data_IF_783068598249
#
_entry.id   IF_783068598249
#
_cell.length_a   1.000
_cell.length_b   1.000
_cell.length_c   1.000
_cell.angle_alpha   90.00
_cell.angle_beta   90.00
_cell.angle_gamma   90.00
#
_symmetry.space_group_name_H-M   'P 1'
#
loop_
_entity.id
_entity.type
_entity.pdbx_description
1 polymer ?
#
# COMPACT_ATOMS: atom_id res chain seq x y z
N UNK A 1 56.15 24.78 14.69
CA UNK A 1 56.55 23.22 13.50
C UNK A 1 54.95 22.53 13.66
N UNK A 2 53.90 23.21 14.37
CA UNK A 2 52.58 22.54 14.85
C UNK A 2 51.37 22.50 13.88
N UNK A 3 51.62 23.93 13.04
CA UNK A 3 50.10 24.20 12.30
C UNK A 3 50.14 23.58 11.60
N UNK A 4 51.35 22.71 10.10
CA UNK A 4 51.34 21.99 9.27
C UNK A 4 50.84 20.56 9.19
N UNK A 5 51.42 20.18 10.27
CA UNK A 5 51.06 18.90 11.04
C UNK A 5 49.29 18.86 10.72
N UNK A 6 48.97 19.76 11.70
CA UNK A 6 47.39 19.62 12.14
C UNK A 6 46.86 19.82 10.92
N UNK A 7 47.08 20.57 9.63
CA UNK A 7 46.60 20.84 8.40
C UNK A 7 46.49 19.83 7.72
N UNK A 8 47.62 18.91 7.31
CA UNK A 8 47.56 17.83 6.95
C UNK A 8 46.73 16.47 7.31
N UNK A 9 46.61 16.22 8.42
CA UNK A 9 45.87 15.50 9.43
C UNK A 9 44.17 15.84 8.96
N UNK A 10 43.60 17.18 9.27
CA UNK A 10 42.28 17.97 8.58
C UNK A 10 42.05 17.50 7.28
N UNK A 11 43.06 17.93 6.05
CA UNK A 11 42.95 17.34 5.09
C UNK A 11 43.09 15.85 4.69
N UNK A 12 43.28 14.74 5.31
CA UNK A 12 43.20 13.64 4.83
C UNK A 12 41.65 13.19 5.91
N UNK A 13 41.29 13.81 6.99
CA UNK A 13 40.14 13.58 7.41
C UNK A 13 39.07 14.11 6.30
N UNK A 14 38.94 15.23 5.92
CA UNK A 14 38.15 15.51 4.61
C UNK A 14 38.05 14.52 3.48
N UNK A 15 39.69 14.08 2.84
CA UNK A 15 39.51 13.30 2.12
C UNK A 15 39.41 12.33 2.55
N UNK A 16 39.18 11.24 3.44
CA UNK A 16 38.44 10.10 3.71
C UNK A 16 36.76 10.50 3.73
N UNK A 17 36.56 11.64 4.76
CA UNK A 17 34.77 11.75 4.20
C UNK A 17 34.11 11.72 3.36
N UNK A 18 35.08 11.97 2.22
CA UNK A 18 34.89 12.14 0.51
C UNK A 18 34.73 11.23 0.18
N UNK A 19 35.48 10.15 0.20
CA UNK A 19 35.61 9.06 -0.19
C UNK A 19 34.56 8.30 0.36
N UNK A 20 33.94 8.10 2.03
CA UNK A 20 33.10 7.51 2.06
C UNK A 20 31.38 8.09 1.79
N UNK A 21 31.37 9.48 1.49
CA UNK A 21 30.17 10.12 0.96
C UNK A 21 30.12 9.48 -0.38
N UNK A 22 31.35 9.32 -1.29
CA UNK A 22 30.98 8.66 -2.73
C UNK A 22 30.38 7.26 -2.36
N UNK A 23 30.89 6.53 -1.87
CA UNK A 23 30.78 4.75 -1.30
C UNK A 23 29.26 4.92 -0.77
N UNK A 24 28.75 5.72 0.04
CA UNK A 24 27.42 6.05 0.06
C UNK A 24 26.32 6.41 -0.85
N UNK A 25 27.04 7.55 -1.90
CA UNK A 25 26.04 7.45 -2.70
C UNK A 25 25.53 6.05 -4.46
N UNK A 26 27.05 5.58 -3.97
CA UNK A 26 27.25 4.01 -5.16
C UNK A 26 25.98 3.51 -4.17
N UNK A 27 26.28 3.06 -2.70
CA UNK A 27 25.43 2.13 -2.25
C UNK A 27 23.87 2.71 -2.50
N UNK A 28 23.35 3.78 -2.28
CA UNK A 28 22.33 4.17 -2.38
C UNK A 28 21.31 4.04 -3.37
N UNK A 29 22.46 4.06 -4.65
CA UNK A 29 22.32 4.40 -6.34
C UNK A 29 21.77 2.63 -6.12
N UNK A 30 22.98 2.18 -5.75
CA UNK A 30 22.37 0.49 -6.33
C UNK A 30 21.36 -0.16 -5.46
N UNK A 31 21.13 0.38 -4.46
CA UNK A 31 19.96 -0.41 -3.55
C UNK A 31 18.18 0.31 -4.03
N UNK A 32 17.55 -0.61 -4.47
CA UNK A 32 16.35 -0.52 -4.82
C UNK A 32 15.52 0.14 -4.33
N UNK A 33 14.98 1.32 -4.86
CA UNK A 33 14.33 2.36 -4.08
C UNK A 33 12.93 1.45 -3.13
N UNK A 34 12.93 1.47 -2.03
CA UNK A 34 12.26 1.43 -1.46
C UNK A 34 10.55 1.97 -1.87
N UNK A 35 9.49 1.10 -2.15
CA UNK A 35 8.66 1.56 -2.70
C UNK A 35 7.49 2.23 -1.95
N UNK A 36 8.22 3.59 -2.00
CA UNK A 36 6.96 4.76 -1.52
C UNK A 36 5.34 3.78 -0.85
N UNK A 37 5.20 3.78 0.43
CA UNK A 37 4.19 3.44 0.25
C UNK A 37 2.67 4.17 0.40
N UNK A 38 2.43 4.85 -0.36
CA UNK A 38 1.57 5.69 -0.89
C UNK A 38 1.17 5.35 -2.41
N UNK A 39 -0.48 5.21 -2.25
CA UNK A 39 -0.87 4.34 -3.49
C UNK A 39 -1.43 5.39 -4.03
N UNK A 40 -1.45 5.63 -5.36
CA UNK A 40 -1.87 6.84 -6.49
C UNK A 40 -3.37 6.77 -6.55
N UNK A 41 -4.24 7.47 -7.66
CA UNK A 41 -5.35 7.44 -7.78
C UNK A 41 -5.35 5.98 -8.77
N UNK A 42 -4.62 6.12 -9.62
CA UNK A 42 -4.55 5.19 -11.07
C UNK A 42 -4.11 3.92 -10.33
N UNK A 43 -3.00 3.78 -9.17
CA UNK A 43 -2.78 2.59 -8.88
C UNK A 43 -3.69 1.64 -7.73
N UNK A 44 -4.68 2.62 -7.14
CA UNK A 44 -6.14 2.27 -6.44
C UNK A 44 -7.25 2.21 -7.96
N UNK A 45 -7.24 2.66 -8.80
CA UNK A 45 -8.44 2.33 -9.58
C UNK A 45 -8.00 1.10 -10.23
N UNK A 46 -6.88 0.56 -10.31
CA UNK A 46 -6.32 -0.34 -10.89
C UNK A 46 -6.17 -1.66 -10.00
N UNK A 47 -6.39 -1.49 -8.76
CA UNK A 47 -6.55 -2.41 -7.36
C UNK A 47 -8.11 -3.01 -7.36
N UNK A 48 -8.76 -1.68 -7.58
CA UNK A 48 -10.30 -2.04 -7.62
C UNK A 48 -10.62 -2.79 -8.60
N UNK A 49 -10.65 -2.22 -9.91
CA UNK A 49 -10.63 -3.12 -10.95
C UNK A 49 -10.36 -4.91 -10.76
N UNK A 50 -8.96 -4.69 -10.01
CA UNK A 50 -8.62 -6.30 -10.56
C UNK A 50 -9.38 -7.09 -9.09
N UNK A 51 -10.03 -6.64 -7.79
CA UNK A 51 -10.39 -7.04 -6.93
C UNK A 51 -11.83 -7.28 -7.56
N UNK A 52 -12.53 -6.64 -8.58
CA UNK A 52 -13.75 -6.94 -9.10
C UNK A 52 -13.91 -8.27 -9.90
N UNK A 53 -12.71 -8.35 -10.62
CA UNK A 53 -12.28 -9.59 -11.68
C UNK A 53 -11.64 -10.58 -10.94
N UNK A 54 -10.75 -10.67 -10.02
CA UNK A 54 -9.73 -11.85 -9.33
C UNK A 54 -10.62 -12.22 -7.94
N UNK A 55 -11.36 -11.01 -7.32
CA UNK A 55 -11.70 -11.31 -5.86
C UNK A 55 -10.38 -10.95 -4.93
N UNK A 56 -10.77 -10.56 -3.65
CA UNK A 56 -10.16 -10.44 -2.41
C UNK A 56 -8.72 -11.14 -2.46
N UNK A 57 -8.95 -12.56 -2.92
CA UNK A 57 -7.23 -12.93 -2.04
C UNK A 57 -6.38 -13.41 -3.22
N UNK A 58 -6.39 -12.72 -4.22
CA UNK A 58 -5.23 -12.95 -5.68
C UNK A 58 -4.43 -12.04 -5.57
N UNK A 59 -4.09 -11.36 -3.98
CA UNK A 59 -2.87 -10.49 -4.10
C UNK A 59 -1.62 -10.49 -4.98
N UNK A 60 -1.38 -11.66 -5.36
CA UNK A 60 0.19 -12.08 -6.21
C UNK A 60 -0.58 -11.79 -7.65
N UNK A 61 -1.39 -12.13 -8.25
CA UNK A 61 -1.92 -11.73 -9.45
C UNK A 61 -2.37 -10.16 -9.61
N UNK A 62 -2.80 -9.34 -8.73
CA UNK A 62 -2.97 -7.78 -8.40
C UNK A 62 -1.84 -7.48 -8.32
N UNK A 63 -0.65 -7.48 -7.45
CA UNK A 63 0.38 -7.20 -7.66
C UNK A 63 1.53 -7.38 -9.22
N UNK A 64 1.07 -8.04 -9.97
CA UNK A 64 1.68 -8.08 -11.33
C UNK A 64 1.30 -7.04 -12.22
N UNK A 65 -0.05 -6.65 -11.91
CA UNK A 65 -0.79 -5.39 -12.86
C UNK A 65 0.03 -4.09 -12.23
N UNK A 66 -0.55 -4.25 -10.97
CA UNK A 66 0.09 -2.73 -10.27
C UNK A 66 2.03 -3.20 -10.42
N UNK A 67 2.51 -2.47 -11.08
CA UNK A 67 3.86 -2.44 -11.34
C UNK A 67 4.75 -1.71 -10.32
N UNK A 68 4.14 -1.12 -9.74
CA UNK A 68 4.80 -0.57 -8.43
C UNK A 68 4.76 -0.93 -6.87
N UNK A 69 3.94 -2.04 -7.06
CA UNK A 69 3.79 -2.37 -5.47
C UNK A 69 3.82 -3.91 -5.28
N UNK A 70 4.63 -4.62 -3.92
CA UNK A 70 4.64 -5.66 -4.44
C UNK A 70 3.44 -6.49 -3.92
N UNK A 71 3.48 -7.93 -3.73
CA UNK A 71 2.27 -8.63 -3.65
C UNK A 71 1.83 -8.23 -1.80
N UNK A 72 3.27 -7.90 -0.66
CA UNK A 72 3.09 -8.25 0.50
C UNK A 72 2.02 -6.75 0.60
N UNK A 73 2.68 -5.80 -0.34
CA UNK A 73 1.87 -4.08 -0.52
C UNK A 73 0.56 -4.59 -0.58
N UNK A 74 0.11 -4.84 -1.84
CA UNK A 74 -1.05 -5.17 -2.57
C UNK A 74 -1.82 -5.78 -0.93
N UNK A 75 -1.51 -6.86 -0.25
CA UNK A 75 -1.78 -7.52 0.82
C UNK A 75 -1.81 -7.01 1.74
N UNK A 76 -1.36 -6.43 2.25
CA UNK A 76 -1.89 -5.24 3.52
C UNK A 76 -2.25 -3.83 3.10
N UNK A 77 -2.69 -3.78 2.05
CA UNK A 77 -3.77 -2.75 1.31
C UNK A 77 -4.87 -3.15 1.16
N UNK A 78 -5.15 -4.21 0.70
CA UNK A 78 -6.20 -4.70 0.39
C UNK A 78 -6.76 -5.08 2.30
N UNK A 79 -6.27 -5.60 3.34
CA UNK A 79 -6.37 -6.22 4.69
C UNK A 79 -7.20 -4.34 5.17
N UNK A 80 -6.23 -3.77 5.00
CA UNK A 80 -6.62 -2.19 5.04
C UNK A 80 -7.88 -1.57 4.63
N UNK A 81 -8.30 -1.99 2.97
CA UNK A 81 -9.53 -1.35 2.89
C UNK A 81 -10.32 -1.94 2.53
N UNK A 82 -10.57 -3.14 3.04
CA UNK A 82 -11.84 -4.37 3.32
C UNK A 82 -12.14 -4.00 4.82
N UNK A 83 -10.70 -3.70 5.78
CA UNK A 83 -11.30 -3.35 7.27
C UNK A 83 -11.70 -1.72 7.22
N UNK A 84 -11.05 -0.79 6.21
CA UNK A 84 -12.46 0.41 6.44
C UNK A 84 -13.81 0.27 5.98
N UNK A 85 -13.58 -0.58 4.89
CA UNK A 85 -15.25 -1.09 4.20
C UNK A 85 -15.97 -1.91 5.36
N UNK A 86 -15.66 -2.20 6.44
CA UNK A 86 -16.16 -3.00 7.49
C UNK A 86 -16.68 -2.29 8.90
N UNK A 87 -15.84 -1.39 8.97
CA UNK A 87 -15.89 -0.24 9.98
C UNK A 87 -16.59 0.74 9.44
N UNK A 88 -17.00 1.60 8.11
CA UNK A 88 -17.97 2.16 7.82
C UNK A 88 -19.15 1.61 8.20
N UNK A 89 -19.34 0.08 7.47
CA UNK A 89 -20.76 -0.37 7.22
C UNK A 89 -21.18 -0.28 9.05
N UNK A 90 -20.71 -0.71 9.67
CA UNK A 90 -20.98 -1.47 11.20
C UNK A 90 -21.28 0.65 12.19
N UNK A 91 -20.81 1.13 11.52
CA UNK A 91 -20.76 2.45 12.18
C UNK A 91 -22.01 3.07 11.66
N UNK A 92 -22.46 3.13 10.09
CA UNK A 92 -23.25 3.71 9.57
C UNK A 92 -24.52 3.16 8.74
N UNK A 93 -24.93 2.05 8.82
CA UNK A 93 -26.09 1.14 8.72
C UNK A 93 -26.25 0.23 9.66
N UNK A 94 -27.90 0.11 10.19
CA UNK A 94 -28.55 -0.48 11.55
C UNK A 94 -28.88 -2.37 11.08
N UNK A 95 -28.11 -2.56 11.14
CA UNK A 95 -28.39 -3.99 10.35
C UNK A 95 -29.53 -4.59 10.59
N UNK A 96 -30.14 -4.01 11.77
CA UNK A 96 -32.03 -4.24 11.91
C UNK A 96 -33.06 -3.82 10.55
N UNK A 97 -32.73 -3.28 10.12
CA UNK A 97 -33.47 -2.44 8.58
C UNK A 97 -33.39 -3.27 7.95
N UNK A 98 -34.35 -3.73 7.08
CA UNK A 98 -34.98 -4.60 5.83
C UNK A 98 -33.93 -4.27 4.88
N UNK A 99 -33.58 -2.80 4.78
CA UNK A 99 -32.69 -2.37 3.23
C UNK A 99 -31.82 -2.10 4.02
N UNK A 100 -30.64 -3.31 4.92
CA UNK A 100 -29.48 -2.27 5.30
C UNK A 100 -28.55 -3.15 3.96
N UNK A 101 -28.89 -4.50 3.58
CA UNK A 101 -28.20 -4.92 2.69
C UNK A 101 -28.25 -4.05 1.32
N UNK A 102 -29.50 -3.63 0.84
CA UNK A 102 -29.39 -2.13 -0.23
C UNK A 102 -28.25 -1.02 0.33
N UNK A 103 -28.21 -0.75 1.10
CA UNK A 103 -27.50 0.36 1.63
C UNK A 103 -26.08 0.09 1.46
N UNK A 104 -25.80 -1.44 2.13
CA UNK A 104 -24.50 -1.89 2.10
C UNK A 104 -23.90 -1.91 0.66
N UNK A 105 -24.78 -2.69 -0.37
CA UNK A 105 -24.79 -3.08 -1.71
C UNK A 105 -24.33 -1.66 -2.58
N UNK A 106 -24.99 -0.71 -2.04
CA UNK A 106 -24.57 0.69 -2.79
C UNK A 106 -23.64 1.34 -2.40
N UNK A 107 -23.51 1.33 -0.77
CA UNK A 107 -21.90 2.24 -0.59
C UNK A 107 -20.87 1.31 -1.30
N UNK A 108 -20.86 0.13 -1.06
CA UNK A 108 -19.96 -0.77 -2.09
C UNK A 108 -19.76 -0.62 -3.28
N UNK A 109 -20.95 -0.44 -4.19
CA UNK A 109 -20.82 -0.20 -5.62
C UNK A 109 -19.95 1.32 -6.15
N UNK A 110 -20.49 2.19 -5.00
CA UNK A 110 -19.91 3.95 -4.92
C UNK A 110 -17.86 3.91 -4.55
N UNK A 111 -17.66 2.93 -3.95
CA UNK A 111 -16.60 2.11 -3.82
C UNK A 111 -15.80 1.33 -5.20
N UNK A 112 -16.73 1.48 -6.17
CA UNK A 112 -16.13 0.92 -7.63
C UNK A 112 -16.22 -0.51 -7.12
N UNK A 113 -16.68 -1.08 -6.35
CA UNK A 113 -16.96 -2.68 -6.59
C UNK A 113 -18.28 -2.95 -6.98
N UNK A 114 -17.57 -4.26 -8.24
CA UNK A 114 -18.64 -4.49 -9.23
C UNK A 114 -18.33 -6.28 -8.44
N UNK A 115 -19.34 -6.66 -9.15
CA UNK A 115 -19.55 -8.45 -10.23
C UNK A 115 -18.91 -9.30 -8.79
N UNK A 116 -17.94 -9.91 -8.76
CA UNK A 116 -17.65 -10.75 -7.56
C UNK A 116 -16.85 -10.07 -6.75
N UNK A 117 -16.31 -8.84 -7.07
CA UNK A 117 -15.86 -8.03 -5.88
C UNK A 117 -16.85 -7.61 -4.21
N UNK A 118 -17.51 -7.04 -5.47
CA UNK A 118 -18.69 -6.51 -4.60
C UNK A 118 -19.21 -8.05 -3.63
N UNK A 119 -19.56 -9.10 -4.27
CA UNK A 119 -20.25 -9.90 -4.08
C UNK A 119 -18.90 -10.60 -3.06
N UNK A 120 -17.66 -11.02 -2.86
CA UNK A 120 -17.39 -11.27 -1.90
C UNK A 120 -16.93 -10.30 -0.79
N UNK A 121 -16.89 -8.73 -0.83
CA UNK A 121 -17.29 -7.79 -0.02
C UNK A 121 -18.11 -8.04 0.85
N UNK A 122 -19.88 -8.14 0.25
CA UNK A 122 -21.06 -8.47 0.81
C UNK A 122 -20.73 -9.53 2.18
N UNK A 123 -20.00 -10.72 1.31
CA UNK A 123 -19.91 -11.69 2.34
C UNK A 123 -18.87 -11.26 3.20
N UNK A 124 -17.96 -10.99 3.10
CA UNK A 124 -16.77 -10.57 4.30
C UNK A 124 -17.76 -9.40 4.99
N UNK A 125 -18.52 -8.86 5.37
CA UNK A 125 -19.22 -8.29 5.79
C UNK A 125 -20.22 -8.26 6.36
N UNK A 126 -21.00 -9.23 6.11
CA UNK A 126 -22.17 -10.06 6.92
C UNK A 126 -21.98 -11.82 7.25
N UNK A 127 -20.34 -11.87 7.08
CA UNK A 127 -20.43 -13.40 7.61
C UNK A 127 -19.51 -13.35 9.06
N UNK A 128 -19.41 -12.05 9.75
CA UNK A 128 -19.01 -12.62 11.04
C UNK A 128 -19.89 -11.90 12.01
N UNK A 129 -20.93 -12.13 11.59
CA UNK A 129 -22.58 -12.01 12.66
C UNK A 129 -22.51 -13.79 13.12
N UNK A 130 -22.37 -14.58 12.59
CA UNK A 130 -21.82 -16.02 13.27
C UNK A 130 -21.24 -16.27 14.72
#
# INVERSE_FOLDING_TARGET
MTNRIYIQQLLEIKFQQEQLMNKLDSIINEAKPIPIQNWTEEEHSLFVQCVNKLGKTRNAEIARRIKNKTATQVASHSQKFFLKLKQWVHKNINFTDLNANIQIGQYLADQGLEGEGLKQAMIAIVDLNQ
#
